data_IF_707522410010
#
_entry.id   IF_707522410010
#
_cell.length_a   1.000
_cell.length_b   1.000
_cell.length_c   1.000
_cell.angle_alpha   90.00
_cell.angle_beta   90.00
_cell.angle_gamma   90.00
#
_symmetry.space_group_name_H-M   'P 1'
#
loop_
_entity.id
_entity.type
_entity.pdbx_description
1 polymer ?
#
# COMPACT_ATOMS: atom_id res chain seq x y z
N UNK A 1 34.11 -28.04 -55.44
CA UNK A 1 34.26 -27.95 -54.75
C UNK A 1 33.51 -27.12 -53.55
N UNK A 2 32.43 -27.63 -52.73
CA UNK A 2 31.73 -26.51 -52.10
C UNK A 2 31.65 -26.85 -50.81
N UNK A 3 32.09 -25.86 -50.01
CA UNK A 3 32.54 -26.00 -48.84
C UNK A 3 31.01 -25.34 -47.76
N UNK A 4 30.05 -26.18 -47.69
CA UNK A 4 28.84 -25.69 -46.63
C UNK A 4 29.22 -24.75 -45.45
N UNK A 5 28.90 -23.99 -45.23
CA UNK A 5 28.97 -23.65 -43.56
C UNK A 5 28.36 -24.24 -42.61
N UNK A 6 29.26 -24.65 -41.37
CA UNK A 6 28.57 -24.89 -40.35
C UNK A 6 27.64 -24.33 -39.56
N UNK A 7 26.38 -24.82 -39.11
CA UNK A 7 25.69 -23.39 -38.72
C UNK A 7 25.85 -24.41 -37.22
N UNK A 8 26.74 -23.53 -36.11
CA UNK A 8 26.39 -23.48 -34.53
C UNK A 8 25.16 -22.99 -34.59
N UNK A 9 24.34 -23.98 -34.08
CA UNK A 9 23.21 -22.93 -33.10
C UNK A 9 23.89 -23.27 -31.60
N UNK A 10 23.59 -22.38 -31.49
CA UNK A 10 23.90 -21.52 -30.03
C UNK A 10 22.79 -21.61 -29.66
N UNK A 11 22.25 -22.51 -28.78
CA UNK A 11 21.29 -22.13 -27.81
C UNK A 11 21.22 -21.26 -26.72
N UNK A 12 20.83 -20.34 -26.73
CA UNK A 12 20.56 -18.82 -25.92
C UNK A 12 19.57 -19.92 -24.88
N UNK A 13 20.61 -20.08 -23.68
CA UNK A 13 19.45 -20.43 -22.04
C UNK A 13 19.04 -18.99 -21.86
N UNK A 14 18.02 -18.54 -22.56
CA UNK A 14 17.37 -17.04 -22.13
C UNK A 14 17.30 -17.64 -20.61
N UNK A 15 17.89 -17.57 -19.67
CA UNK A 15 18.04 -17.01 -18.39
C UNK A 15 16.98 -16.35 -18.17
N UNK A 16 15.89 -16.53 -17.88
CA UNK A 16 14.74 -15.37 -16.86
C UNK A 16 14.95 -14.81 -15.82
N UNK A 17 15.74 -14.29 -15.92
CA UNK A 17 16.42 -12.75 -14.80
C UNK A 17 15.20 -12.43 -14.00
N UNK A 18 14.70 -13.21 -13.28
CA UNK A 18 13.42 -12.54 -12.47
C UNK A 18 13.91 -11.19 -12.03
N UNK A 19 13.29 -9.99 -12.45
CA UNK A 19 13.85 -8.77 -11.48
C UNK A 19 13.47 -9.16 -10.29
N UNK A 20 14.49 -9.18 -9.24
CA UNK A 20 13.40 -8.95 -8.07
C UNK A 20 13.14 -7.44 -7.61
N UNK A 21 11.97 -7.30 -6.85
CA UNK A 21 11.08 -5.92 -6.56
C UNK A 21 10.85 -5.73 -5.05
N UNK A 22 10.64 -4.57 -4.80
CA UNK A 22 10.59 -4.57 -3.44
C UNK A 22 8.76 -3.79 -2.84
N UNK A 23 8.89 -4.23 -1.87
CA UNK A 23 7.59 -4.35 -1.30
C UNK A 23 7.64 -3.75 -0.04
N UNK A 24 6.56 -2.86 0.70
CA UNK A 24 6.67 -2.52 2.13
C UNK A 24 5.05 -2.51 2.59
N UNK A 25 5.42 -3.43 3.64
CA UNK A 25 3.63 -3.14 4.33
C UNK A 25 3.56 -1.95 5.00
N UNK A 26 2.22 -1.34 4.88
CA UNK A 26 2.24 -0.46 6.13
C UNK A 26 1.01 -0.55 6.57
N UNK A 27 0.97 -1.29 8.16
CA UNK A 27 0.44 -1.27 8.75
C UNK A 27 -0.31 -0.18 9.78
N UNK A 28 -1.42 -0.17 10.30
CA UNK A 28 -2.10 0.90 10.98
C UNK A 28 -3.00 0.30 12.21
N UNK A 29 -2.77 0.35 13.24
CA UNK A 29 -3.97 0.36 14.17
C UNK A 29 -4.13 1.51 15.11
N UNK A 30 -5.17 1.17 15.45
CA UNK A 30 -6.24 2.56 16.51
C UNK A 30 -5.60 2.27 18.09
N UNK A 31 -5.50 3.28 18.65
CA UNK A 31 -4.19 3.92 20.00
C UNK A 31 -5.41 3.22 20.96
N UNK A 32 -6.97 2.95 20.96
CA UNK A 32 -7.51 2.83 21.93
C UNK A 32 -7.44 1.41 22.81
N UNK A 33 -6.57 1.05 23.19
CA UNK A 33 -6.42 -0.40 24.08
C UNK A 33 -5.76 -1.32 23.32
N UNK A 34 -4.51 -1.65 24.08
CA UNK A 34 -3.89 -3.09 23.78
C UNK A 34 -4.64 -4.04 24.11
N UNK A 35 -5.87 -3.98 23.43
CA UNK A 35 -6.65 -5.02 23.48
C UNK A 35 -6.52 -6.29 22.80
N UNK A 36 -6.79 -7.21 23.10
CA UNK A 36 -7.11 -9.01 22.20
C UNK A 36 -7.09 -8.41 20.88
N UNK A 37 -8.36 -7.28 20.57
CA UNK A 37 -8.60 -6.62 18.98
C UNK A 37 -7.58 -6.29 18.14
N UNK A 38 -6.86 -5.47 18.98
CA UNK A 38 -5.62 -4.87 18.43
C UNK A 38 -4.51 -5.73 17.89
N UNK A 39 -3.89 -6.60 18.52
CA UNK A 39 -3.29 -7.57 18.56
C UNK A 39 -3.90 -8.96 17.30
N UNK A 40 -5.21 -8.67 17.20
CA UNK A 40 -5.49 -8.70 16.25
C UNK A 40 -5.90 -8.99 14.79
N UNK A 41 -6.03 -7.06 14.71
CA UNK A 41 -5.69 -6.29 13.69
C UNK A 41 -4.53 -6.36 13.37
N UNK A 42 -3.17 -6.61 14.25
CA UNK A 42 -2.02 -6.38 13.20
C UNK A 42 -1.82 -7.84 12.74
N UNK A 43 -2.31 -9.01 13.58
CA UNK A 43 -1.62 -10.12 12.72
C UNK A 43 -2.00 -10.32 11.58
N UNK A 44 -4.10 -10.04 11.69
CA UNK A 44 -4.63 -10.22 9.91
C UNK A 44 -4.00 -9.46 8.87
N UNK A 45 -3.52 -8.12 9.61
CA UNK A 45 -2.62 -7.16 8.74
C UNK A 45 -1.52 -7.79 8.01
N UNK A 46 -0.55 -8.58 8.77
CA UNK A 46 0.27 -8.84 8.37
C UNK A 46 0.52 -10.17 7.80
N UNK A 47 -0.45 -11.05 8.12
CA UNK A 47 -0.76 -12.26 7.29
C UNK A 47 -1.44 -12.31 5.78
N UNK A 48 -2.31 -10.98 5.84
CA UNK A 48 -2.88 -10.44 4.45
C UNK A 48 -1.70 -10.06 3.49
N UNK A 49 -0.67 -9.26 4.69
CA UNK A 49 0.67 -8.85 3.11
C UNK A 49 1.58 -10.39 2.81
N UNK A 50 1.32 -11.40 4.05
CA UNK A 50 2.47 -12.65 3.55
C UNK A 50 1.72 -13.54 2.50
N UNK A 51 0.52 -13.68 2.48
CA UNK A 51 -0.15 -13.85 1.55
C UNK A 51 -0.14 -13.13 -0.07
N UNK A 52 -0.12 -11.90 0.20
CA UNK A 52 0.28 -11.14 -0.95
C UNK A 52 1.84 -11.62 -1.54
N UNK A 53 2.63 -11.74 -0.71
CA UNK A 53 3.98 -11.92 -1.52
C UNK A 53 3.65 -13.50 -1.77
N UNK A 54 3.56 -14.29 -1.23
CA UNK A 54 2.92 -15.39 -2.21
C UNK A 54 2.48 -15.42 -3.50
N UNK A 55 1.51 -14.42 -3.48
CA UNK A 55 0.98 -14.17 -5.23
C UNK A 55 1.65 -13.35 -5.99
N UNK A 56 2.46 -12.82 -5.17
CA UNK A 56 3.62 -12.00 -6.08
C UNK A 56 4.79 -12.19 -5.93
N UNK A 57 5.46 -13.39 -6.38
CA UNK A 57 6.95 -13.72 -5.90
C UNK A 57 7.81 -13.33 -6.51
N UNK A 58 7.59 -12.43 -7.08
CA UNK A 58 8.96 -11.37 -7.69
C UNK A 58 8.97 -10.23 -6.93
N UNK A 59 8.31 -10.05 -6.07
CA UNK A 59 8.38 -8.73 -4.67
C UNK A 59 8.81 -9.34 -3.32
N UNK A 60 9.83 -8.84 -2.71
CA UNK A 60 10.32 -9.24 -1.33
C UNK A 60 10.21 -7.68 -0.21
N UNK A 61 10.06 -8.67 0.79
CA UNK A 61 9.99 -7.25 1.82
C UNK A 61 11.26 -6.43 1.48
N UNK A 62 11.02 -5.46 1.48
CA UNK A 62 11.99 -4.06 2.07
C UNK A 62 12.68 -4.45 3.43
N UNK A 63 14.00 -5.26 3.23
CA UNK A 63 14.50 -5.83 4.49
C UNK A 63 15.04 -4.48 5.45
N UNK A 64 14.62 -4.67 6.76
CA UNK A 64 14.84 -3.39 7.74
C UNK A 64 13.83 -1.91 7.68
N UNK A 65 13.09 -1.92 6.64
CA UNK A 65 12.30 -1.38 6.74
C UNK A 65 10.57 -1.07 7.18
N UNK A 66 10.53 -1.02 8.35
CA UNK A 66 9.11 -1.15 9.63
C UNK A 66 8.37 -0.37 8.88
N UNK A 67 6.89 -0.07 8.58
CA UNK A 67 6.37 1.36 8.38
C UNK A 67 5.16 0.35 9.34
N UNK A 68 4.97 0.84 10.55
CA UNK A 68 3.52 0.71 11.43
C UNK A 68 3.48 1.98 11.88
N UNK A 69 2.18 2.28 11.94
CA UNK A 69 1.54 3.71 12.98
C UNK A 69 0.54 2.59 14.15
N UNK A 70 1.50 2.78 15.05
CA UNK A 70 0.52 1.95 16.46
C UNK A 70 0.04 3.22 17.37
N UNK A 71 -1.38 3.19 17.52
CA UNK A 71 -1.78 4.30 18.17
C UNK A 71 -1.63 5.48 17.85
N UNK A 72 -1.67 6.14 16.69
CA UNK A 72 -1.82 7.49 16.02
C UNK A 72 -3.22 7.88 16.22
N UNK A 73 -4.03 8.33 17.06
CA UNK A 73 -5.14 8.76 17.63
C UNK A 73 -4.91 10.31 16.61
N UNK A 74 -5.94 9.88 15.38
CA UNK A 74 -6.34 11.97 15.16
C UNK A 74 -5.96 11.87 13.88
N UNK A 75 -7.15 13.09 13.36
CA UNK A 75 -7.39 13.50 12.24
C UNK A 75 -5.77 14.08 11.47
N UNK A 76 -5.30 13.30 10.55
CA UNK A 76 -4.03 13.66 9.74
C UNK A 76 -2.72 13.27 10.23
N UNK A 77 -2.57 12.82 11.82
CA UNK A 77 -1.11 12.95 12.49
C UNK A 77 -0.64 11.76 11.87
N UNK A 78 -0.96 10.71 10.99
CA UNK A 78 -0.32 10.17 10.44
C UNK A 78 0.63 10.93 9.50
N UNK A 79 -0.16 11.28 8.69
CA UNK A 79 0.70 12.02 7.85
C UNK A 79 1.81 12.74 8.15
N UNK A 80 1.90 13.83 9.38
CA UNK A 80 2.87 14.39 9.49
C UNK A 80 3.86 14.08 10.56
N UNK A 81 3.61 13.09 11.06
CA UNK A 81 4.11 12.44 12.35
C UNK A 81 4.46 11.11 12.42
N UNK A 82 3.73 9.98 11.43
CA UNK A 82 3.73 9.08 11.92
C UNK A 82 4.84 8.24 11.08
N UNK A 83 4.92 6.58 11.29
CA UNK A 83 5.09 6.51 9.85
C UNK A 83 4.81 6.37 8.42
N UNK A 84 4.31 6.66 8.14
CA UNK A 84 3.69 7.23 6.93
C UNK A 84 4.03 8.16 6.10
N UNK A 85 4.45 9.43 7.26
CA UNK A 85 5.20 10.78 6.85
C UNK A 85 6.73 10.26 6.56
N UNK A 86 7.18 9.70 7.79
CA UNK A 86 8.40 8.67 7.02
C UNK A 86 8.65 7.86 6.25
N UNK A 87 8.12 7.33 5.53
CA UNK A 87 7.77 6.67 4.10
C UNK A 87 7.89 7.88 3.33
N UNK A 88 6.94 8.57 3.03
CA UNK A 88 6.57 9.34 2.19
C UNK A 88 7.91 10.20 1.93
N UNK A 89 8.74 10.85 3.33
CA UNK A 89 9.99 11.62 3.03
C UNK A 89 11.06 10.93 2.58
N UNK A 90 10.83 9.55 3.33
CA UNK A 90 12.04 8.86 2.40
C UNK A 90 12.04 8.18 0.40
N UNK A 91 10.33 8.13 0.25
CA UNK A 91 10.18 8.38 -0.98
C UNK A 91 10.71 9.27 -2.01
N UNK A 92 10.23 10.66 -1.28
CA UNK A 92 10.75 11.65 -1.80
C UNK A 92 12.39 11.88 -2.27
N UNK A 93 13.34 11.51 -0.68
CA UNK A 93 14.50 11.27 -1.19
C UNK A 93 14.96 10.44 -2.10
N UNK A 94 14.22 9.64 -2.53
CA UNK A 94 14.43 8.45 -3.52
C UNK A 94 15.34 7.34 -2.91
N UNK A 95 14.99 6.89 -2.06
CA UNK A 95 15.74 6.09 -0.74
C UNK A 95 14.89 4.53 -1.42
N UNK A 96 14.09 4.68 -2.18
CA UNK A 96 13.64 3.12 -2.14
C UNK A 96 13.71 2.75 -3.68
N UNK A 97 14.42 1.55 -4.12
CA UNK A 97 14.69 1.02 -5.40
C UNK A 97 12.68 1.19 -5.96
N UNK A 98 13.81 1.52 -7.50
CA UNK A 98 12.66 2.14 -8.31
C UNK A 98 11.57 0.44 -8.14
N UNK A 99 10.43 1.11 -8.98
CA UNK A 99 8.89 0.26 -8.47
C UNK A 99 8.43 -0.32 -7.04
N UNK A 100 9.39 0.31 -5.89
CA UNK A 100 9.03 -0.42 -5.09
C UNK A 100 7.08 -0.36 -4.84
N UNK A 101 6.38 -1.30 -3.99
CA UNK A 101 4.97 -1.29 -3.61
C UNK A 101 4.60 -0.87 -2.69
N UNK A 102 3.94 -0.22 -1.86
CA UNK A 102 3.58 -0.15 -0.31
C UNK A 102 1.76 -1.29 -1.19
N UNK A 103 2.40 -2.03 0.55
CA UNK A 103 0.96 -2.87 0.39
C UNK A 103 0.18 -2.33 2.03
N UNK A 104 -0.96 -2.22 1.55
CA UNK A 104 -2.08 -1.93 2.29
C UNK A 104 -3.18 -2.58 2.95
N UNK A 105 -3.91 -2.83 3.81
CA UNK A 105 -5.03 -3.94 4.00
C UNK A 105 -6.41 -3.21 3.71
N UNK A 106 -6.06 -1.95 3.15
CA UNK A 106 -7.77 -1.08 2.93
C UNK A 106 -7.57 0.40 2.89
N UNK A 107 -8.38 1.08 1.99
CA UNK A 107 -8.28 2.46 1.74
C UNK A 107 -8.52 3.66 3.59
N UNK A 108 -9.20 3.07 4.30
CA UNK A 108 -9.45 3.59 5.52
C UNK A 108 -8.15 2.96 6.19
N UNK A 109 -7.33 2.32 6.44
CA UNK A 109 -6.06 1.99 6.82
C UNK A 109 -5.03 2.98 5.98
N UNK A 110 -4.86 3.30 4.86
CA UNK A 110 -4.23 4.31 4.03
C UNK A 110 -4.77 5.69 4.87
N UNK A 111 -5.67 6.24 5.16
CA UNK A 111 -6.19 7.29 4.92
C UNK A 111 -7.19 7.61 6.14
N UNK A 112 -7.57 8.50 6.81
CA UNK A 112 -9.14 8.64 7.74
C UNK A 112 -9.62 10.01 7.36
N UNK A 113 -8.87 10.62 7.20
CA UNK A 113 -9.48 11.78 6.73
C UNK A 113 -10.67 11.92 5.83
N UNK A 114 -10.87 11.45 4.71
CA UNK A 114 -11.65 11.30 3.84
C UNK A 114 -11.17 11.07 2.20
N UNK A 115 -12.38 10.60 1.26
CA UNK A 115 -12.03 10.67 -0.02
C UNK A 115 -11.10 11.11 -0.94
N UNK A 116 -10.77 12.66 -0.86
CA UNK A 116 -10.23 13.54 -1.20
C UNK A 116 -9.06 13.35 -0.58
N UNK A 117 -8.28 13.26 0.34
CA UNK A 117 -7.11 12.79 1.34
C UNK A 117 -6.36 11.79 0.53
N UNK A 118 -7.14 10.67 0.40
CA UNK A 118 -6.95 9.39 0.18
C UNK A 118 -6.12 9.54 -1.25
N UNK A 119 -7.17 10.12 -2.22
CA UNK A 119 -6.47 10.59 -3.65
C UNK A 119 -5.64 10.75 -3.57
N UNK A 120 -5.11 12.14 -2.92
CA UNK A 120 -4.11 12.81 -2.40
C UNK A 120 -2.78 12.49 -2.27
N UNK A 121 -3.22 11.81 -1.41
CA UNK A 121 -2.17 10.86 -1.18
C UNK A 121 -1.09 9.74 -1.96
N UNK A 122 -2.40 9.11 -2.52
CA UNK A 122 -2.30 7.90 -3.63
C UNK A 122 -1.43 8.35 -4.96
N UNK A 123 -1.82 9.80 -5.29
CA UNK A 123 -1.15 10.65 -6.39
C UNK A 123 0.00 10.99 -5.87
N UNK A 124 0.53 11.23 -4.47
CA UNK A 124 1.36 11.53 -4.10
C UNK A 124 2.50 10.68 -4.21
N UNK A 125 2.34 9.24 -3.70
CA UNK A 125 3.10 8.31 -3.76
C UNK A 125 2.92 7.88 -5.01
N UNK A 126 2.35 7.99 -6.35
CA UNK A 126 2.63 7.68 -7.67
C UNK A 126 3.73 8.63 -8.00
N UNK A 127 3.74 10.13 -7.67
CA UNK A 127 4.72 10.83 -7.92
C UNK A 127 6.07 11.05 -7.37
N UNK A 128 6.13 10.44 -6.10
CA UNK A 128 7.88 9.49 -5.77
C UNK A 128 7.81 8.16 -6.72
N UNK A 129 7.03 7.88 -7.27
CA UNK A 129 7.79 6.94 -8.02
C UNK A 129 7.12 5.28 -7.20
N UNK A 130 6.39 5.19 -6.13
CA UNK A 130 5.59 4.29 -5.42
C UNK A 130 4.47 3.79 -6.35
N UNK A 131 4.23 2.22 -5.78
CA UNK A 131 3.11 1.48 -6.20
C UNK A 131 2.18 1.22 -4.93
N UNK A 132 1.00 1.04 -5.05
CA UNK A 132 0.29 0.72 -4.17
C UNK A 132 -0.64 -0.83 -4.66
N UNK A 133 -0.92 -1.32 -3.43
CA UNK A 133 -2.35 -2.47 -3.58
C UNK A 133 -2.64 -2.98 -2.18
N UNK A 134 -4.02 -2.71 -2.83
CA UNK A 134 -4.96 -2.80 -1.90
C UNK A 134 -5.51 -4.57 -1.15
N UNK A 135 -5.14 -5.01 -0.39
CA UNK A 135 -5.12 -6.55 -0.11
C UNK A 135 -6.68 -7.19 0.36
N UNK A 136 -7.66 -5.68 0.64
CA UNK A 136 -9.07 -6.03 0.62
C UNK A 136 -9.63 -5.69 -0.74
N UNK A 137 -8.76 -5.22 -1.78
CA UNK A 137 -9.74 -4.91 -3.35
C UNK A 137 -9.09 -5.93 -4.21
N UNK A 138 -7.89 -6.51 -4.81
CA UNK A 138 -7.89 -7.45 -5.29
C UNK A 138 -6.53 -7.38 -4.88
N UNK A 139 -5.98 -7.03 -4.33
CA UNK A 139 -4.20 -7.19 -3.93
C UNK A 139 -3.38 -6.70 -5.24
N UNK A 140 -3.86 -6.28 -6.73
CA UNK A 140 -3.24 -6.01 -7.66
C UNK A 140 -2.65 -4.42 -7.15
N UNK A 141 -1.45 -4.62 -8.04
CA UNK A 141 -0.50 -3.30 -8.08
C UNK A 141 -0.99 -1.95 -8.84
N UNK A 142 -1.57 -0.92 -8.49
CA UNK A 142 -1.94 0.49 -8.44
C UNK A 142 -0.54 0.88 -9.09
N UNK A 143 -0.45 1.89 -9.92
CA UNK A 143 0.67 2.33 -10.26
C UNK A 143 0.29 4.15 -10.45
N UNK A 144 -0.66 4.40 -10.41
CA UNK A 144 -1.78 5.32 -10.99
C UNK A 144 -2.02 6.14 -12.29
N UNK A 145 -1.83 5.57 -13.28
CA UNK A 145 -1.99 5.60 -14.38
C UNK A 145 -3.72 6.24 -14.39
N UNK A 146 -4.56 6.59 -15.71
CA UNK A 146 -5.36 7.17 -15.40
C UNK A 146 -6.26 5.95 -16.27
N UNK A 147 -5.76 5.14 -17.40
CA UNK A 147 -5.97 4.27 -17.79
C UNK A 147 -5.39 2.65 -17.46
N UNK A 148 -5.11 2.98 -16.45
CA UNK A 148 -5.42 1.45 -15.97
C UNK A 148 -6.02 1.27 -14.82
N UNK A 149 -6.78 0.05 -15.51
CA UNK A 149 -8.15 -1.11 -15.14
C UNK A 149 -8.45 -0.78 -13.45
N UNK A 150 -7.61 -0.66 -12.98
CA UNK A 150 -7.22 -0.40 -11.47
C UNK A 150 -7.93 0.43 -11.30
N UNK A 151 -8.03 1.76 -11.76
CA UNK A 151 -8.19 3.36 -11.34
C UNK A 151 -9.93 3.13 -11.18
N UNK A 152 -10.78 2.47 -11.83
CA UNK A 152 -11.77 2.51 -11.36
C UNK A 152 -12.21 1.89 -9.64
N UNK A 153 -11.44 0.49 -9.67
CA UNK A 153 -11.72 -0.09 -8.57
C UNK A 153 -11.41 0.52 -7.11
N UNK A 154 -9.82 1.26 -7.60
CA UNK A 154 -9.67 2.48 -6.46
C UNK A 154 -10.43 3.14 -6.38
N UNK A 155 -11.55 4.30 -7.22
CA UNK A 155 -12.06 5.13 -6.88
C UNK A 155 -13.22 4.32 -6.29
N UNK A 156 -14.07 3.65 -6.74
CA UNK A 156 -14.90 2.84 -6.18
C UNK A 156 -14.61 2.55 -4.34
N UNK A 157 -13.24 2.31 -4.43
CA UNK A 157 -13.27 1.35 -2.78
C UNK A 157 -13.09 3.13 -2.44
N UNK A 158 -12.65 3.86 -2.88
CA UNK A 158 -12.51 4.98 -2.04
C UNK A 158 -14.12 5.84 -1.76
N UNK A 159 -14.83 5.42 -2.83
CA UNK A 159 -16.08 5.87 -2.63
C UNK A 159 -17.07 5.09 -1.58
N UNK A 160 -16.71 3.64 -1.42
CA UNK A 160 -17.24 2.96 -0.64
C UNK A 160 -16.53 3.42 0.62
N UNK A 161 -15.49 3.71 1.11
CA UNK A 161 -14.65 3.85 2.48
C UNK A 161 -15.47 5.32 3.15
N UNK A 162 -15.87 6.22 1.61
CA UNK A 162 -16.33 7.69 2.43
C UNK A 162 -17.80 7.63 3.14
N UNK A 163 -18.50 5.98 3.06
CA UNK A 163 -19.66 6.05 3.61
C UNK A 163 -19.07 5.91 5.45
N UNK A 164 -18.31 5.12 5.31
CA UNK A 164 -17.59 4.67 7.12
C UNK A 164 -17.24 5.93 7.36
N UNK A 165 -16.42 6.95 6.66
CA UNK A 165 -15.75 8.57 7.05
C UNK A 165 -17.18 9.21 7.53
N UNK A 166 -18.08 9.43 6.78
CA UNK A 166 -19.04 10.03 6.86
C UNK A 166 -20.05 9.66 8.48
N UNK A 167 -20.28 8.41 8.65
CA UNK A 167 -20.57 7.22 9.93
C UNK A 167 -19.95 7.73 10.93
N UNK A 168 -18.87 7.79 10.90
CA UNK A 168 -17.73 8.23 12.09
C UNK A 168 -17.65 9.28 12.67
N UNK A 169 -17.90 10.04 11.64
CA UNK A 169 -17.69 12.06 11.76
C UNK A 169 -19.18 12.04 12.48
N UNK A 170 -20.92 11.75 12.28
CA UNK A 170 -22.19 11.60 12.61
C UNK A 170 -21.65 11.13 13.87
N UNK A 171 -21.11 10.01 14.24
CA UNK A 171 -20.64 9.50 15.67
C UNK A 171 -20.07 10.38 16.75
N UNK A 172 -19.42 11.19 16.46
CA UNK A 172 -18.30 11.98 17.06
C UNK A 172 -19.38 13.23 17.19
N UNK A 173 -20.40 14.20 16.21
CA UNK A 173 -21.41 14.99 16.63
C UNK A 173 -22.54 14.85 17.44
N UNK A 174 -22.63 13.68 17.23
CA UNK A 174 -24.21 12.95 18.07
C UNK A 174 -23.59 13.32 20.13
N UNK A 175 -22.08 12.60 20.18
CA UNK A 175 -21.80 12.61 21.76
C UNK A 175 -21.54 14.22 21.96
N UNK A 176 -21.12 15.08 21.11
CA UNK A 176 -21.31 16.86 21.49
C UNK A 176 -22.60 17.27 21.90
N UNK A 177 -23.54 17.01 21.26
CA UNK A 177 -24.91 17.64 21.64
C UNK A 177 -25.86 17.28 23.09
N UNK A 178 -25.24 15.87 23.77
CA UNK A 178 -25.60 15.53 24.71
C UNK A 178 -25.30 15.84 25.97
N UNK A 179 -23.95 16.82 25.80
CA UNK A 179 -23.44 17.33 27.27
C UNK A 179 -23.91 19.12 27.41
N UNK A 180 -24.74 19.41 26.69
CA UNK A 180 -24.79 20.92 26.64
C UNK A 180 -26.29 21.18 27.53
#
# INVERSE_FOLDING_TARGET
MVISPIKTSVSESEENFIETKYSISYVRVSTKQQTEESKSGLKRQDDAYKQWLVANQNYKNLDGYVCRDAGVSGRGTNRKKGALSVLLRDANLGKFPPKTVVVVENMTRLCREGPREALALILQMRSYGLGIAFTQLSGNIFWGEETDPLWFQIMGGIITASTDWKHKQGLVKGYQTETS
#
